data_IF_100763346055
#
_entry.id   IF_100763346055
#
_cell.length_a   1.000
_cell.length_b   1.000
_cell.length_c   1.000
_cell.angle_alpha   90.00
_cell.angle_beta   90.00
_cell.angle_gamma   90.00
#
_symmetry.space_group_name_H-M   'P 1'
#
loop_
_entity.id
_entity.type
_entity.pdbx_description
1 polymer ?
#
# COMPACT_ATOMS: atom_id res chain seq x y z
N UNK A 1 -10.52 -10.27 -16.81
CA UNK A 1 -10.33 -10.65 -15.65
C UNK A 1 -10.39 -8.90 -15.43
N UNK A 2 -11.04 -8.37 -14.42
CA UNK A 2 -11.83 -7.14 -13.96
C UNK A 2 -10.98 -6.83 -12.66
N UNK A 3 -9.84 -5.56 -12.91
CA UNK A 3 -8.81 -5.56 -11.78
C UNK A 3 -9.53 -4.82 -10.36
N UNK A 4 -9.75 -5.36 -9.41
CA UNK A 4 -10.14 -3.90 -8.02
C UNK A 4 -9.29 -3.47 -7.89
N UNK A 5 -8.71 -1.99 -7.73
CA UNK A 5 -7.87 -1.68 -7.08
C UNK A 5 -8.26 -1.08 -5.74
N UNK A 6 -7.17 -0.88 -4.74
CA UNK A 6 -7.24 -0.53 -3.81
C UNK A 6 -8.27 -0.72 -2.37
N UNK A 7 -8.74 -1.88 -2.46
CA UNK A 7 -10.03 -2.48 -2.04
C UNK A 7 -9.40 -2.48 -0.14
N UNK A 8 -10.60 -1.56 0.64
CA UNK A 8 -10.33 -1.55 2.01
C UNK A 8 -11.64 -2.72 2.68
N UNK A 9 -12.30 -3.40 2.19
CA UNK A 9 -13.46 -3.78 2.53
C UNK A 9 -14.08 -4.97 1.12
N UNK A 10 -14.55 -6.05 1.52
CA UNK A 10 -15.23 -6.74 1.00
C UNK A 10 -16.40 -6.74 1.31
N UNK A 11 -17.65 -5.91 0.62
CA UNK A 11 -18.94 -5.76 0.67
C UNK A 11 -20.09 -7.47 0.66
N UNK A 12 -19.68 -7.39 -0.34
CA UNK A 12 -20.62 -8.81 -0.44
C UNK A 12 -19.99 -9.80 -1.43
N UNK A 13 -20.36 -10.88 -1.59
CA UNK A 13 -19.60 -11.96 -2.18
C UNK A 13 -20.53 -13.35 -2.24
N UNK A 14 -21.00 -13.25 -3.55
CA UNK A 14 -22.27 -14.29 -4.18
C UNK A 14 -21.25 -15.11 -4.93
N UNK A 15 -21.41 -16.33 -4.75
CA UNK A 15 -20.45 -17.19 -5.55
C UNK A 15 -20.93 -17.84 -6.21
N UNK A 16 -22.54 -18.06 -5.89
CA UNK A 16 -23.34 -18.85 -7.25
C UNK A 16 -23.67 -17.59 -8.52
N UNK A 17 -23.81 -16.23 -8.15
CA UNK A 17 -24.48 -15.52 -9.14
C UNK A 17 -23.45 -15.06 -9.44
N UNK A 18 -21.70 -15.33 -8.95
CA UNK A 18 -20.09 -15.01 -9.05
C UNK A 18 -20.08 -13.59 -9.35
N UNK A 19 -20.39 -13.18 -8.21
CA UNK A 19 -20.52 -11.36 -8.07
C UNK A 19 -19.89 -10.96 -6.77
N UNK A 20 -19.29 -10.33 -6.92
CA UNK A 20 -18.50 -9.33 -5.68
C UNK A 20 -18.92 -8.11 -5.34
N UNK A 21 -18.77 -7.42 -4.63
CA UNK A 21 -19.03 -6.13 -4.01
C UNK A 21 -17.80 -5.98 -3.34
N UNK A 22 -16.93 -4.62 -3.67
CA UNK A 22 -16.17 -4.19 -2.90
C UNK A 22 -16.36 -2.81 -2.28
N UNK A 23 -16.01 -2.34 -1.69
CA UNK A 23 -15.34 -0.70 -0.94
C UNK A 23 -13.86 -0.58 -1.87
N UNK A 24 -13.64 0.30 -2.17
CA UNK A 24 -12.07 0.50 -2.93
C UNK A 24 -11.90 2.53 -1.85
N UNK A 25 -11.01 2.83 -1.55
CA UNK A 25 -10.58 4.11 -0.95
C UNK A 25 -9.66 4.30 -1.65
N UNK A 26 -10.06 5.77 -2.13
CA UNK A 26 -9.18 6.35 -2.81
C UNK A 26 -9.09 7.61 -2.51
N UNK A 27 -8.22 8.63 -2.87
CA UNK A 27 -7.78 10.23 -1.97
C UNK A 27 -9.17 10.95 -1.92
N UNK A 28 -9.72 10.91 -0.45
CA UNK A 28 -10.69 11.95 0.15
C UNK A 28 -11.94 11.11 -0.16
N UNK A 29 -11.92 9.80 -0.96
CA UNK A 29 -13.69 9.24 -0.53
C UNK A 29 -13.60 7.35 -1.02
N UNK A 30 -14.59 6.99 -0.70
CA UNK A 30 -14.65 5.36 -0.80
C UNK A 30 -16.01 5.14 -2.05
N UNK A 31 -15.56 4.71 -2.89
CA UNK A 31 -16.01 3.86 -3.92
C UNK A 31 -16.95 2.34 -3.59
N UNK A 32 -18.11 2.24 -4.22
CA UNK A 32 -18.64 1.19 -3.86
C UNK A 32 -18.84 0.79 -5.20
N UNK A 33 -18.00 -0.70 -5.45
CA UNK A 33 -17.90 -1.08 -6.89
C UNK A 33 -18.48 -2.80 -6.54
N UNK A 34 -18.49 -3.51 -8.36
CA UNK A 34 -19.43 -4.23 -8.07
C UNK A 34 -18.72 -5.18 -9.37
N UNK A 35 -18.23 -6.31 -9.41
CA UNK A 35 -18.01 -6.83 -10.67
C UNK A 35 -18.04 -8.64 -10.56
N UNK A 36 -17.91 -9.28 -11.86
CA UNK A 36 -17.65 -10.60 -12.19
C UNK A 36 -17.08 -11.27 -11.76
N UNK A 37 -17.00 -12.41 -10.90
CA UNK A 37 -15.58 -13.05 -10.79
C UNK A 37 -15.75 -14.32 -12.62
N UNK A 38 -14.19 -14.49 -12.61
CA UNK A 38 -13.07 -14.12 -11.64
C UNK A 38 -12.54 -12.66 -12.11
N UNK A 39 -12.02 -12.00 -10.82
CA UNK A 39 -11.48 -10.87 -10.74
C UNK A 39 -9.92 -10.85 -9.57
N UNK A 40 -9.45 -9.82 -9.90
CA UNK A 40 -8.24 -9.49 -9.16
C UNK A 40 -8.33 -8.31 -8.22
N UNK A 41 -8.14 -8.48 -6.88
CA UNK A 41 -7.76 -7.65 -5.96
C UNK A 41 -6.25 -7.41 -5.53
N UNK A 42 -6.70 -5.80 -5.52
CA UNK A 42 -5.53 -5.60 -4.59
C UNK A 42 -5.81 -5.08 -3.67
N UNK A 43 -5.58 -5.33 -2.24
CA UNK A 43 -6.15 -5.25 -1.32
C UNK A 43 -5.21 -4.16 -0.03
N UNK A 44 -5.65 -3.33 0.58
CA UNK A 44 -4.95 -2.02 1.80
C UNK A 44 -4.69 -3.08 2.71
N UNK A 45 -3.66 -2.64 3.49
CA UNK A 45 -3.31 -3.26 4.70
C UNK A 45 -4.44 -2.96 5.47
N UNK A 46 -5.26 -2.02 5.86
CA UNK A 46 -5.78 -1.16 6.64
C UNK A 46 -7.41 -2.45 6.39
N UNK A 47 -7.23 -3.08 5.48
CA UNK A 47 -8.57 -4.05 5.28
C UNK A 47 -8.78 -5.28 5.98
N UNK A 48 -7.75 -5.66 6.90
CA UNK A 48 -8.08 -6.67 7.86
C UNK A 48 -6.57 -6.58 8.65
N UNK A 49 -6.96 -7.16 10.18
CA UNK A 49 -5.72 -7.48 10.96
C UNK A 49 -5.49 -8.98 10.95
N UNK A 50 -4.09 -9.54 10.25
CA UNK A 50 -4.00 -10.81 9.84
C UNK A 50 -4.10 -11.51 11.77
N UNK A 51 -4.98 -13.23 11.14
CA UNK A 51 -4.76 -13.23 12.99
C UNK A 51 -3.67 -13.77 13.09
N UNK A 52 -3.61 -14.28 14.52
CA UNK A 52 -2.57 -15.07 15.05
C UNK A 52 -2.41 -16.13 14.61
N UNK A 53 -1.49 -17.22 14.27
CA UNK A 53 -1.13 -18.49 14.01
C UNK A 53 -1.72 -19.11 15.26
N UNK A 54 -2.66 -20.20 15.18
CA UNK A 54 -2.63 -21.41 16.18
C UNK A 54 -0.96 -22.05 16.38
N UNK A 55 -1.53 -23.18 17.04
CA UNK A 55 0.26 -24.03 17.66
C UNK A 55 -0.30 -24.71 16.31
N UNK A 56 -1.37 -25.77 16.48
CA UNK A 56 -1.13 -27.06 15.45
C UNK A 56 -1.03 -26.26 13.92
N UNK A 57 -1.50 -25.33 13.78
CA UNK A 57 -1.72 -24.39 12.28
C UNK A 57 -0.05 -24.67 11.92
N UNK A 58 0.97 -24.14 13.12
CA UNK A 58 2.30 -24.16 12.60
C UNK A 58 2.88 -25.17 12.50
N UNK A 59 2.63 -26.27 13.72
CA UNK A 59 2.88 -27.89 13.27
C UNK A 59 2.26 -28.16 11.73
N UNK A 60 1.33 -27.82 11.67
CA UNK A 60 0.54 -28.18 9.98
C UNK A 60 1.55 -27.79 9.11
N UNK A 61 1.59 -26.44 9.17
CA UNK A 61 2.12 -25.48 8.24
C UNK A 61 3.88 -25.99 7.95
N UNK A 62 4.72 -26.42 9.02
CA UNK A 62 5.71 -26.72 8.68
C UNK A 62 6.10 -28.18 8.33
N UNK A 63 5.23 -28.93 7.88
CA UNK A 63 4.85 -30.37 7.34
C UNK A 63 4.59 -30.29 5.97
N UNK A 64 3.96 -29.13 5.60
CA UNK A 64 3.43 -28.81 4.50
C UNK A 64 4.16 -28.85 3.02
N UNK A 65 4.37 -29.80 2.35
CA UNK A 65 5.67 -29.55 1.29
C UNK A 65 5.29 -28.40 0.15
N UNK A 66 6.27 -27.54 0.37
CA UNK A 66 6.07 -26.13 -0.57
C UNK A 66 6.95 -26.65 -2.35
N UNK A 67 6.03 -26.43 -3.12
CA UNK A 67 6.29 -26.74 -4.46
C UNK A 67 7.08 -25.88 -5.12
N UNK A 68 8.72 -26.05 -5.64
CA UNK A 68 9.58 -24.91 -6.35
C UNK A 68 9.33 -25.00 -7.67
N UNK A 69 9.08 -24.06 -7.82
CA UNK A 69 9.15 -23.79 -9.44
C UNK A 69 10.15 -23.01 -10.18
N UNK A 70 11.04 -23.27 -10.63
CA UNK A 70 11.98 -22.76 -11.40
C UNK A 70 11.43 -21.81 -12.94
N UNK A 71 12.15 -21.76 -13.96
CA UNK A 71 11.35 -21.16 -15.45
C UNK A 71 11.90 -22.72 -16.30
N UNK A 72 12.66 -23.81 -15.75
CA UNK A 72 12.33 -24.80 -16.29
C UNK A 72 10.73 -25.88 -16.17
N UNK A 73 10.07 -25.50 -15.24
CA UNK A 73 8.81 -25.61 -15.43
C UNK A 73 7.83 -24.55 -15.80
N UNK A 74 8.07 -23.48 -15.36
CA UNK A 74 7.33 -22.10 -16.05
C UNK A 74 7.50 -21.96 -17.54
N UNK A 75 8.82 -22.44 -17.74
CA UNK A 75 8.60 -22.23 -19.84
C UNK A 75 8.58 -20.93 -20.29
N UNK A 76 8.72 -19.67 -19.41
CA UNK A 76 8.59 -17.98 -19.61
C UNK A 76 9.67 -17.48 -20.60
N UNK A 77 9.40 -16.69 -21.52
CA UNK A 77 10.33 -15.99 -22.01
C UNK A 77 11.51 -15.45 -21.20
N UNK A 78 12.76 -15.87 -21.32
CA UNK A 78 14.14 -15.05 -20.53
C UNK A 78 14.07 -13.78 -21.31
N UNK A 79 13.65 -12.98 -22.20
CA UNK A 79 14.15 -11.72 -22.29
C UNK A 79 12.15 -10.90 -21.77
N UNK A 80 11.64 -11.43 -21.06
CA UNK A 80 10.34 -10.81 -20.20
C UNK A 80 10.26 -10.94 -19.32
N UNK A 81 11.61 -11.64 -18.81
CA UNK A 81 11.63 -11.47 -16.88
C UNK A 81 13.13 -11.38 -16.55
N UNK A 82 12.80 -11.35 -15.36
CA UNK A 82 14.13 -10.80 -14.33
C UNK A 82 14.67 -9.63 -15.18
N UNK A 83 15.92 -9.56 -14.92
CA UNK A 83 16.54 -8.12 -15.28
C UNK A 83 16.87 -7.90 -16.82
N UNK A 84 16.73 -9.01 -17.62
CA UNK A 84 16.52 -8.90 -19.34
C UNK A 84 15.18 -8.27 -19.50
N UNK A 85 13.93 -8.65 -19.02
CA UNK A 85 12.67 -8.44 -19.09
C UNK A 85 12.20 -7.35 -18.92
N UNK A 86 13.10 -6.20 -17.84
CA UNK A 86 12.65 -5.39 -17.11
C UNK A 86 12.98 -3.98 -17.68
N UNK A 87 11.91 -2.85 -18.17
CA UNK A 87 11.69 -1.65 -18.69
C UNK A 87 12.88 -0.86 -17.96
N UNK A 88 12.89 -1.05 -16.85
CA UNK A 88 13.22 0.04 -16.01
C UNK A 88 14.63 -0.45 -14.78
N UNK A 89 15.87 0.25 -15.10
CA UNK A 89 17.36 -0.11 -13.91
C UNK A 89 17.68 0.67 -13.24
N UNK A 90 17.45 0.50 -11.71
CA UNK A 90 17.64 1.09 -10.87
C UNK A 90 19.38 1.85 -11.26
N UNK A 91 19.50 2.80 -11.19
CA UNK A 91 20.92 3.25 -11.80
C UNK A 91 21.90 3.74 -10.37
N UNK A 92 20.98 4.50 -9.37
CA UNK A 92 21.51 4.76 -8.03
C UNK A 92 20.52 4.88 -6.88
N UNK A 93 21.32 4.03 -5.59
CA UNK A 93 20.18 4.09 -4.47
C UNK A 93 21.28 5.03 -3.57
N UNK A 94 20.35 5.86 -2.76
CA UNK A 94 21.17 6.62 -1.89
C UNK A 94 20.21 6.99 -0.75
N UNK A 95 20.63 7.39 0.12
CA UNK A 95 19.80 7.89 2.19
C UNK A 95 19.42 9.46 1.80
N UNK A 96 18.05 9.39 1.24
CA UNK A 96 17.99 10.93 2.05
C UNK A 96 18.43 11.88 3.22
N UNK A 97 19.04 12.69 2.93
CA UNK A 97 19.13 14.11 4.12
C UNK A 97 18.09 14.42 4.73
N UNK A 98 18.21 14.10 6.06
CA UNK A 98 17.03 15.25 6.94
C UNK A 98 17.19 16.56 7.14
N UNK A 99 16.74 17.26 6.49
CA UNK A 99 16.77 18.50 7.46
C UNK A 99 16.51 19.02 8.70
N UNK A 100 17.68 19.48 9.37
CA UNK A 100 17.43 20.07 11.00
C UNK A 100 16.01 20.81 11.56
N UNK A 101 15.25 19.89 12.11
CA UNK A 101 14.62 20.94 13.09
C UNK A 101 15.15 22.50 13.32
N UNK A 102 14.35 23.45 12.99
CA UNK A 102 14.06 24.64 13.83
C UNK A 102 13.14 24.99 15.19
N UNK A 103 13.96 25.46 16.26
CA UNK A 103 12.85 26.20 17.25
C UNK A 103 12.33 27.60 16.75
N UNK A 104 11.09 28.49 16.85
CA UNK A 104 10.77 29.14 16.39
C UNK A 104 10.26 30.11 17.23
N UNK A 105 10.11 31.50 17.97
CA UNK A 105 9.70 32.53 18.57
C UNK A 105 10.03 31.95 19.87
N UNK A 106 9.05 32.51 21.08
CA UNK A 106 9.76 32.78 22.29
C UNK A 106 8.69 31.49 23.29
N UNK A 107 7.96 30.92 22.68
CA UNK A 107 6.80 30.19 23.15
C UNK A 107 5.89 30.63 23.32
N UNK A 108 5.81 30.20 25.43
CA UNK A 108 4.85 30.48 26.18
C UNK A 108 4.81 31.94 26.64
N UNK A 109 6.36 32.81 25.59
CA UNK A 109 6.57 34.03 25.60
C UNK A 109 5.67 35.05 25.44
N UNK A 110 5.30 34.81 24.02
CA UNK A 110 4.38 35.63 22.93
C UNK A 110 3.60 34.39 22.17
N UNK A 111 2.67 33.33 22.46
CA UNK A 111 1.82 32.54 22.16
C UNK A 111 1.70 33.22 20.27
N UNK A 112 1.45 33.94 20.15
CA UNK A 112 0.17 34.47 19.15
C UNK A 112 1.37 35.09 17.98
N UNK A 113 2.45 35.95 18.08
CA UNK A 113 3.92 36.01 17.69
C UNK A 113 4.18 34.73 17.22
N UNK A 114 4.36 33.37 18.70
CA UNK A 114 4.68 32.00 17.56
C UNK A 114 3.98 31.69 16.42
N UNK A 115 3.17 31.64 17.21
CA UNK A 115 1.76 31.14 15.79
C UNK A 115 1.70 31.65 15.04
N UNK A 116 2.17 33.06 14.63
CA UNK A 116 2.18 33.48 13.09
C UNK A 116 3.66 33.35 12.72
N UNK A 117 4.33 33.13 13.48
CA UNK A 117 5.93 32.73 12.39
C UNK A 117 6.06 31.17 11.92
N UNK A 118 5.04 30.35 12.95
CA UNK A 118 4.86 29.19 12.27
C UNK A 118 4.01 28.82 11.01
N UNK A 119 3.03 29.66 10.95
CA UNK A 119 2.21 29.38 9.56
C UNK A 119 3.02 29.97 8.64
N UNK A 120 3.64 31.16 8.64
CA UNK A 120 4.45 31.99 7.56
C UNK A 120 5.65 31.25 7.13
N UNK A 121 6.01 30.20 7.90
CA UNK A 121 7.23 29.31 7.53
C UNK A 121 6.66 28.06 6.83
N UNK A 122 6.16 27.24 7.57
CA UNK A 122 4.83 26.50 7.01
C UNK A 122 4.28 26.77 5.71
N UNK A 123 3.85 27.93 5.27
CA UNK A 123 3.66 28.24 3.99
C UNK A 123 4.70 28.70 3.14
N UNK A 124 6.02 29.23 3.35
CA UNK A 124 7.09 29.06 2.24
C UNK A 124 7.78 28.03 2.27
N UNK A 125 7.54 26.98 3.17
CA UNK A 125 8.09 25.64 2.96
C UNK A 125 7.25 24.38 1.89
N UNK A 126 5.70 25.36 1.60
CA UNK A 126 4.97 24.55 1.06
C UNK A 126 4.16 23.02 1.67
N UNK A 127 4.36 23.60 3.20
CA UNK A 127 3.46 22.57 4.21
C UNK A 127 2.68 22.36 4.30
N UNK A 128 1.49 24.18 4.05
CA UNK A 128 0.27 24.54 4.09
C UNK A 128 -0.52 24.66 3.18
N UNK A 129 -1.02 23.61 2.12
CA UNK A 129 -1.97 24.39 1.24
C UNK A 129 -2.73 24.96 1.62
N UNK A 130 -2.88 26.38 1.63
CA UNK A 130 -4.27 27.47 2.15
C UNK A 130 -5.54 27.97 0.85
#
# INVERSE_FOLDING_TARGET
MVPLTLVDRIVDLDLKAKKITVSRKLEGRHEIVEAKLPALLTVLREMNKPRYPSVPMRLEAQDLPVTLWDNKVLNLDVNQIGLKGSPTAVRKIFSPEREQGEIIGDGAGDPVGTAKVLVEKLVQKELLAL
#
